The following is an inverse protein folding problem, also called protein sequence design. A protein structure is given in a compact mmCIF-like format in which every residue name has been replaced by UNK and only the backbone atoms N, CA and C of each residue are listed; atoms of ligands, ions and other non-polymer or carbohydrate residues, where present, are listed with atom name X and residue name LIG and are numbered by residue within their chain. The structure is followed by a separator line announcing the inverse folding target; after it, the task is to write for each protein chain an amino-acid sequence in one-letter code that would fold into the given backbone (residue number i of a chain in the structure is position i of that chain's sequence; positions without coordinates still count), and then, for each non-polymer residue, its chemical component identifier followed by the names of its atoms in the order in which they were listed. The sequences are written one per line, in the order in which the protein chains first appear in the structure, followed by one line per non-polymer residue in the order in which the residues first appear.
data_IF_157653807022
#
_entry.id   IF_157653807022
#
_cell.length_a   1.000
_cell.length_b   1.000
_cell.length_c   1.000
_cell.angle_alpha   90.00
_cell.angle_beta   90.00
_cell.angle_gamma   90.00
#
_symmetry.space_group_name_H-M   'P 1'
#
loop_
_entity.id
_entity.type
_entity.pdbx_description
1 polymer ?
#
# COMPACT_ATOMS: atom_id res chain seq x y z
N UNK A 1 -7.15 -8.48 -14.77
CA UNK A 1 -5.77 -8.52 -14.29
C UNK A 1 -5.10 -8.56 -15.69
N UNK A 2 -5.59 -8.98 -16.81
CA UNK A 2 -5.08 -9.23 -17.99
C UNK A 2 -4.66 -7.41 -18.30
N UNK A 3 -5.46 -6.52 -18.24
CA UNK A 3 -5.22 -5.33 -17.97
C UNK A 3 -4.04 -4.82 -16.96
N UNK A 4 -4.01 -4.80 -16.20
CA UNK A 4 -2.97 -4.88 -15.08
C UNK A 4 -1.32 -5.69 -15.15
N UNK A 5 -1.63 -6.82 -15.69
CA UNK A 5 -0.65 -7.13 -15.34
C UNK A 5 0.71 -7.00 -16.05
N UNK A 6 0.70 -6.27 -17.39
CA UNK A 6 2.06 -5.77 -18.05
C UNK A 6 2.59 -4.77 -17.78
N UNK A 7 1.48 -3.87 -16.68
CA UNK A 7 1.84 -2.81 -16.15
C UNK A 7 2.82 -3.11 -14.77
N UNK A 8 2.21 -3.62 -14.15
CA UNK A 8 3.05 -4.67 -13.11
C UNK A 8 4.08 -5.20 -12.90
N UNK A 9 3.77 -6.15 -14.06
CA UNK A 9 5.26 -6.82 -14.12
C UNK A 9 6.35 -5.31 -14.44
N UNK A 10 6.02 -4.39 -14.84
CA UNK A 10 6.96 -3.71 -15.54
C UNK A 10 7.43 -2.42 -14.49
N UNK A 11 6.61 -2.30 -13.80
CA UNK A 11 6.93 -1.62 -12.30
C UNK A 11 8.16 -1.76 -11.57
N UNK A 12 8.71 -0.55 -11.45
CA UNK A 12 9.78 -0.97 -10.61
C UNK A 12 9.08 -0.53 -9.23
N UNK A 13 8.33 0.58 -8.68
CA UNK A 13 7.95 0.81 -7.56
C UNK A 13 6.35 0.34 -7.72
N UNK A 14 5.36 0.12 -6.95
CA UNK A 14 4.37 -0.45 -6.41
C UNK A 14 3.48 0.35 -5.31
N UNK A 15 2.86 1.16 -5.30
CA UNK A 15 1.75 1.64 -4.63
C UNK A 15 0.98 1.24 -4.31
N UNK A 16 0.58 0.67 -3.23
CA UNK A 16 -0.65 0.30 -2.25
C UNK A 16 -1.39 1.37 -1.34
N UNK A 17 -2.39 1.77 -2.27
CA UNK A 17 -3.55 2.80 -2.14
C UNK A 17 -4.87 1.91 -1.37
N UNK A 18 -5.48 2.37 0.00
CA UNK A 18 -6.56 1.65 0.35
C UNK A 18 -7.07 2.59 1.36
N UNK A 19 -8.75 2.51 1.42
CA UNK A 19 -9.03 2.99 2.97
C UNK A 19 -8.90 1.61 4.08
N UNK A 20 -8.99 1.94 4.94
CA UNK A 20 -9.11 0.78 6.07
C UNK A 20 -10.60 0.39 6.36
N UNK A 21 -11.07 -0.07 5.98
CA UNK A 21 -12.30 -1.23 6.57
C UNK A 21 -12.12 -2.27 7.07
N UNK A 22 -12.45 -1.99 8.57
CA UNK A 22 -12.52 -3.21 9.38
C UNK A 22 -11.26 -3.92 9.68
N UNK A 23 -10.50 -2.47 9.86
CA UNK A 23 -9.17 -2.68 10.89
C UNK A 23 -7.91 -3.85 9.23
N UNK A 24 -7.97 -3.64 8.35
CA UNK A 24 -7.19 -4.29 6.81
C UNK A 24 -7.57 -3.30 5.97
N UNK A 25 -6.88 -4.04 4.55
CA UNK A 25 -7.28 -3.33 3.20
C UNK A 25 -8.03 -3.58 3.05
N UNK A 26 -9.14 -2.85 1.60
CA UNK A 26 -10.35 -3.05 1.15
C UNK A 26 -10.47 -4.27 0.02
N UNK A 27 -11.56 -4.63 -0.03
CA UNK A 27 -11.94 -5.75 -0.76
C UNK A 27 -10.92 -5.94 -2.32
N UNK A 28 -11.41 -4.46 -2.95
CA UNK A 28 -10.95 -4.28 -4.09
C UNK A 28 -9.30 -4.58 -3.95
N UNK A 29 -8.75 -4.06 -3.22
CA UNK A 29 -7.23 -3.78 -3.36
C UNK A 29 -6.62 -5.97 -3.40
N UNK A 30 -7.75 -5.84 -2.09
CA UNK A 30 -6.91 -7.46 -1.75
C UNK A 30 -7.20 -8.44 -3.14
N UNK A 31 -8.46 -8.48 -3.63
CA UNK A 31 -8.78 -9.07 -4.72
C UNK A 31 -7.67 -8.92 -6.39
N UNK A 32 -7.13 -7.86 -6.00
CA UNK A 32 -6.20 -7.86 -6.68
C UNK A 32 -4.71 -8.53 -6.68
N UNK A 33 -4.00 -8.10 -5.50
CA UNK A 33 -3.36 -8.74 -4.70
C UNK A 33 -3.51 -9.97 -4.80
N UNK A 34 -4.95 -10.61 -4.38
CA UNK A 34 -4.73 -12.61 -4.59
C UNK A 34 -4.46 -13.12 -5.86
N UNK A 35 -4.50 -11.97 -6.85
CA UNK A 35 -4.24 -12.69 -8.24
C UNK A 35 -2.71 -12.55 -8.68
N UNK A 36 -2.05 -12.12 -7.71
CA UNK A 36 -0.67 -12.15 -7.86
C UNK A 36 -0.05 -13.31 -8.10
N UNK A 37 -0.66 -14.57 -7.49
CA UNK A 37 -0.14 -15.73 -7.39
C UNK A 37 -0.29 -16.19 -8.80
N UNK A 38 -1.14 -16.03 -9.70
CA UNK A 38 -1.24 -16.36 -11.37
C UNK A 38 0.39 -15.66 -11.73
N UNK A 39 1.07 -15.14 -11.30
CA UNK A 39 2.37 -14.42 -12.12
C UNK A 39 3.30 -14.35 -11.06
N UNK A 40 3.37 -15.57 -10.02
CA UNK A 40 4.10 -15.53 -8.99
C UNK A 40 5.00 -15.33 -8.99
N UNK A 41 6.08 -16.25 -9.77
CA UNK A 41 7.64 -16.37 -10.01
C UNK A 41 8.10 -14.93 -10.93
N UNK A 42 7.20 -14.65 -11.06
CA UNK A 42 7.80 -13.49 -12.60
C UNK A 42 7.57 -11.93 -11.37
N UNK A 43 6.82 -12.01 -10.31
CA UNK A 43 6.60 -10.80 -9.95
C UNK A 43 7.41 -11.02 -8.26
N UNK A 44 8.38 -12.32 -8.08
CA UNK A 44 9.23 -12.36 -7.18
C UNK A 44 10.84 -11.37 -7.24
N UNK A 45 10.81 -10.36 -6.27
CA UNK A 45 12.27 -9.51 -6.02
C UNK A 45 12.49 -8.42 -7.02
N UNK A 46 12.96 -7.74 -6.75
CA UNK A 46 13.45 -6.20 -8.03
C UNK A 46 12.62 -5.36 -8.24
N UNK A 47 11.72 -4.84 -7.04
CA UNK A 47 10.84 -3.79 -6.92
C UNK A 47 10.63 -3.17 -5.15
N UNK A 48 10.44 -2.41 -5.37
CA UNK A 48 9.81 -1.61 -4.14
C UNK A 48 8.67 -1.17 -4.20
N UNK A 49 8.16 -1.22 -2.43
CA UNK A 49 6.25 -0.90 -2.28
C UNK A 49 6.25 -0.14 -1.08
N UNK A 50 5.32 1.37 -1.75
CA UNK A 50 5.00 1.46 -0.39
C UNK A 50 3.39 1.36 -0.15
N UNK A 51 3.03 1.68 1.20
CA UNK A 51 1.52 1.75 1.65
C UNK A 51 0.98 2.48 1.80
N UNK A 52 -0.24 3.82 1.23
CA UNK A 52 -0.59 4.23 1.50
C UNK A 52 -2.32 3.65 2.19
N UNK A 53 -2.59 4.61 3.34
CA UNK A 53 -4.13 4.25 4.09
C UNK A 53 -4.58 5.23 4.18
N UNK A 54 -6.08 5.61 3.97
CA UNK A 54 -6.88 6.43 4.84
C UNK A 54 -7.85 5.67 5.76
N UNK A 55 -8.14 6.25 6.82
CA UNK A 55 -8.75 5.47 7.74
C UNK A 55 -10.06 6.86 8.71
N UNK A 56 -11.18 6.55 9.09
CA UNK A 56 -11.78 7.79 10.06
C UNK A 56 -11.65 7.44 11.51
N UNK A 57 -10.60 6.61 11.81
CA UNK A 57 -10.28 6.12 13.51
C UNK A 57 -8.83 7.16 13.88
N UNK A 58 -9.03 7.48 14.40
CA UNK A 58 -7.73 8.50 15.23
C UNK A 58 -6.64 7.47 16.02
N UNK A 59 -7.26 6.11 16.04
CA UNK A 59 -6.18 5.16 16.89
C UNK A 59 -5.32 4.34 15.50
N UNK A 60 -3.65 4.98 15.49
CA UNK A 60 -3.06 4.19 14.95
C UNK A 60 -2.77 2.05 15.14
N UNK A 61 -3.65 1.80 15.54
CA UNK A 61 -3.89 0.24 15.91
C UNK A 61 -4.92 -0.02 14.70
N UNK A 62 -6.11 0.91 14.45
CA UNK A 62 -6.36 0.70 13.44
C UNK A 62 -6.21 0.15 12.23
N UNK A 63 -4.47 0.92 12.07
CA UNK A 63 -4.21 0.26 10.95
C UNK A 63 -3.52 -1.03 10.99
N UNK A 64 -3.36 -1.51 12.36
CA UNK A 64 -2.22 -2.58 11.80
C UNK A 64 -1.97 -3.93 11.64
N UNK A 65 -3.64 -4.41 11.38
CA UNK A 65 -3.80 -5.45 10.29
C UNK A 65 -3.27 -5.47 8.82
N UNK A 66 -3.50 -4.09 8.59
CA UNK A 66 -3.16 -3.67 7.22
C UNK A 66 -1.52 -3.71 7.05
N UNK A 67 -0.92 -3.29 7.95
CA UNK A 67 0.49 -2.66 8.00
C UNK A 67 1.32 -3.97 7.65
N UNK A 68 0.71 -4.95 8.82
CA UNK A 68 1.38 -6.53 8.82
C UNK A 68 0.62 -7.26 7.61
N UNK A 69 -0.25 -7.18 6.97
CA UNK A 69 -0.11 -7.70 5.80
C UNK A 69 0.63 -7.01 4.80
N UNK A 70 0.70 -5.69 4.56
CA UNK A 70 1.67 -5.19 3.72
C UNK A 70 2.91 -5.65 3.62
N UNK A 71 3.42 -5.96 5.22
CA UNK A 71 4.89 -6.46 5.13
C UNK A 71 4.82 -7.76 4.93
N UNK A 72 4.17 -8.80 5.40
CA UNK A 72 4.33 -10.34 5.37
C UNK A 72 4.21 -10.40 3.08
N UNK A 73 3.56 -9.56 2.63
CA UNK A 73 3.50 -9.82 1.44
C UNK A 73 4.52 -9.27 0.67
N UNK A 74 5.26 -7.86 1.06
CA UNK A 74 6.50 -7.79 0.93
C UNK A 74 7.59 -9.13 0.73
N UNK A 75 7.70 -9.29 1.84
CA UNK A 75 8.72 -10.29 2.43
C UNK A 75 8.14 -11.76 1.36
N UNK A 76 7.11 -12.40 1.30
CA UNK A 76 7.05 -12.82 0.70
C UNK A 76 7.71 -12.75 -1.12
N UNK A 77 7.19 -11.80 -1.53
CA UNK A 77 7.73 -11.39 -2.72
C UNK A 77 9.55 -11.00 -3.05
N UNK A 78 9.99 -10.59 -1.69
CA UNK A 78 11.12 -9.98 -1.60
C UNK A 78 11.06 -8.45 -2.61
N UNK A 79 10.14 -7.73 -2.19
CA UNK A 79 9.85 -6.36 -2.11
C UNK A 79 10.44 -5.67 -1.50
N UNK A 80 11.17 -4.59 -1.94
CA UNK A 80 11.50 -3.20 -0.66
C UNK A 80 10.75 -2.50 0.46
N UNK A 81 10.44 -2.50 1.32
CA UNK A 81 9.68 -2.01 2.05
C UNK A 81 10.15 -0.36 1.97
N UNK A 82 9.14 0.83 0.90
CA UNK A 82 9.71 1.93 0.97
C UNK A 82 9.16 2.75 1.60
N UNK A 83 8.11 2.36 2.59
CA UNK A 83 7.55 3.18 3.62
C UNK A 83 5.95 2.67 3.48
N UNK A 84 5.32 3.13 4.76
CA UNK A 84 4.30 2.96 5.20
C UNK A 84 3.39 4.32 5.46
N UNK A 85 2.38 4.96 5.01
CA UNK A 85 1.55 6.16 5.41
C UNK A 85 -0.06 5.83 5.74
N UNK A 86 -0.03 6.14 6.95
CA UNK A 86 -1.53 5.75 7.88
C UNK A 86 -2.27 7.31 8.20
N UNK A 87 -3.00 7.67 7.22
CA UNK A 87 -3.70 9.09 7.25
C UNK A 87 -4.98 8.84 8.31
N UNK A 88 -4.63 9.11 9.60
CA UNK A 88 -5.87 8.80 10.31
C UNK A 88 -6.72 9.77 10.83
N UNK A 89 -7.81 9.76 10.92
CA UNK A 89 -8.79 10.78 11.38
C UNK A 89 -9.37 11.69 10.15
N UNK A 90 -8.82 10.68 8.62
CA UNK A 90 -9.69 11.39 7.36
C UNK A 90 -10.36 10.89 6.50
N UNK A 91 -11.52 11.29 6.89
CA UNK A 91 -12.69 10.66 6.13
C UNK A 91 -13.07 11.37 5.13
N UNK A 92 -12.55 12.84 4.54
CA UNK A 92 -12.54 13.03 3.87
C UNK A 92 -11.71 14.37 3.77
N UNK A 93 -11.10 14.43 2.12
CA UNK A 93 -9.80 14.91 1.62
C UNK A 93 -9.54 16.52 2.99
N UNK A 94 -10.61 17.32 3.09
CA UNK A 94 -10.49 18.25 4.19
C UNK A 94 -9.49 17.93 5.61
N UNK A 95 -9.78 17.05 5.91
CA UNK A 95 -9.36 16.16 7.27
C UNK A 95 -7.57 16.04 6.99
N UNK A 96 -7.22 15.84 6.22
CA UNK A 96 -5.69 15.98 5.98
C UNK A 96 -4.91 17.05 6.48
N UNK A 97 -4.10 16.30 7.51
CA UNK A 97 -3.10 17.53 8.07
C UNK A 97 -2.02 17.92 7.06
N UNK A 98 -1.19 19.23 7.55
CA UNK A 98 -0.31 19.52 6.82
C UNK A 98 1.46 18.69 6.59
N UNK A 99 1.07 18.41 7.92
CA UNK A 99 2.36 16.82 8.63
C UNK A 99 1.54 16.24 7.41
N UNK A 100 0.59 15.34 7.32
CA UNK A 100 0.75 14.29 6.61
C UNK A 100 0.63 14.42 4.82
N UNK A 101 -0.20 15.40 4.78
CA UNK A 101 1.04 15.72 3.23
C UNK A 101 2.61 15.71 2.89
N UNK A 102 2.72 16.77 3.99
CA UNK A 102 4.24 16.52 4.06
C UNK A 102 5.08 15.21 4.03
N UNK A 103 4.71 14.26 4.89
CA UNK A 103 5.21 13.17 4.74
C UNK A 103 5.04 12.11 3.50
N UNK A 104 3.65 12.71 2.56
CA UNK A 104 3.59 11.81 1.46
C UNK A 104 4.29 12.33 0.67
N UNK A 105 4.56 13.95 0.42
CA UNK A 105 5.63 14.84 -0.52
C UNK A 105 7.16 13.72 -0.41
N UNK A 106 7.47 13.64 1.29
CA UNK A 106 8.52 13.00 0.99
C UNK A 106 8.65 12.16 1.15
N UNK A 107 7.49 10.39 1.19
CA UNK A 107 7.59 9.45 0.52
C UNK A 107 8.14 9.42 -1.25
N UNK A 108 7.33 10.23 -1.73
CA UNK A 108 7.48 9.99 -3.13
C UNK A 108 8.97 10.52 -3.59
N UNK A 109 8.94 11.82 -3.10
CA UNK A 109 10.56 12.01 -3.40
C UNK A 109 11.08 11.32 -3.22
N UNK A 110 11.57 9.97 -2.08
CA UNK A 110 12.41 9.16 -1.40
C UNK A 110 12.65 7.96 -2.35
N UNK A 111 11.29 8.02 -3.31
CA UNK A 111 11.27 6.87 -3.66
C UNK A 111 12.33 5.83 -4.98
N UNK A 112 12.76 7.48 -5.47
CA UNK A 112 14.10 7.00 -6.28
C UNK A 112 14.94 5.84 -6.10
#
# INVERSE_FOLDING_TARGET
MRTLNPYLLDADVVAFVSPIYYFTLNAQIKAVIDRFYANDDALHGGKKAVLITAMADTETSAAYGANVAFKEILKYLEWENAGILNAKNSSVASDLTEDVLKYAYDLGKNLK
#
